data_IF_744283245724
#
_entry.id   IF_744283245724
#
_cell.length_a   1.000
_cell.length_b   1.000
_cell.length_c   1.000
_cell.angle_alpha   90.00
_cell.angle_beta   90.00
_cell.angle_gamma   90.00
#
_symmetry.space_group_name_H-M   'P 1'
#
loop_
_entity.id
_entity.type
_entity.pdbx_description
1 polymer ?
#
# COMPACT_ATOMS: atom_id res chain seq x y z
N UNK A 1 -10.45 -15.46 -2.15
CA UNK A 1 -9.06 -14.23 -2.17
C UNK A 1 -8.60 -14.94 -2.87
N UNK A 2 -8.16 -14.77 -4.88
CA UNK A 2 -7.44 -15.49 -5.09
C UNK A 2 -6.30 -14.26 -5.29
N UNK A 3 -5.16 -14.42 -4.51
CA UNK A 3 -4.13 -13.42 -5.00
C UNK A 3 -3.44 -14.16 -6.25
N UNK A 4 -1.91 -13.45 -6.64
CA UNK A 4 -1.55 -13.51 -8.01
C UNK A 4 -0.23 -14.72 -7.73
N UNK A 5 -0.23 -15.12 -6.80
CA UNK A 5 0.36 -17.01 -6.60
C UNK A 5 -0.53 -17.92 -5.92
N UNK A 6 -1.81 -17.69 -6.62
CA UNK A 6 -2.62 -18.81 -6.49
C UNK A 6 -2.70 -19.65 -7.55
N UNK A 7 -2.30 -19.62 -8.48
CA UNK A 7 -1.61 -20.35 -9.58
C UNK A 7 -0.03 -21.06 -9.31
N UNK A 8 0.52 -20.99 -8.31
CA UNK A 8 1.59 -21.10 -8.35
C UNK A 8 1.22 -22.49 -7.47
N UNK A 9 1.50 -23.66 -7.70
CA UNK A 9 0.77 -24.87 -7.16
C UNK A 9 2.24 -25.63 -7.26
N UNK A 10 2.72 -25.44 -6.03
CA UNK A 10 3.56 -26.35 -5.11
C UNK A 10 3.83 -27.06 -3.77
N UNK A 11 3.98 -28.73 -4.88
CA UNK A 11 3.07 -29.73 -3.96
C UNK A 11 3.37 -29.58 -2.33
N UNK A 12 4.58 -28.99 -1.58
CA UNK A 12 5.00 -28.77 -0.45
C UNK A 12 4.66 -28.22 0.37
N UNK A 13 4.01 -26.87 -0.29
CA UNK A 13 3.93 -25.60 0.43
C UNK A 13 2.54 -25.11 1.50
N UNK A 14 1.82 -26.32 1.73
CA UNK A 14 0.68 -26.12 2.55
C UNK A 14 0.76 -25.09 3.66
N UNK A 15 1.73 -24.97 4.53
CA UNK A 15 1.80 -24.40 5.53
C UNK A 15 1.99 -22.84 5.08
N UNK A 16 2.68 -22.63 4.10
CA UNK A 16 2.90 -21.24 3.25
C UNK A 16 1.94 -20.82 2.94
N UNK A 17 0.82 -21.25 2.25
CA UNK A 17 -1.02 -20.99 1.59
C UNK A 17 -1.16 -20.17 2.66
N UNK A 18 -1.75 -21.55 3.65
CA UNK A 18 -1.89 -20.80 5.05
C UNK A 18 -1.95 -19.78 5.80
N UNK A 19 -0.43 -18.99 5.74
CA UNK A 19 0.07 -18.01 6.70
C UNK A 19 0.19 -17.65 5.82
N UNK A 20 0.35 -17.45 4.24
CA UNK A 20 0.13 -15.95 3.36
C UNK A 20 0.10 -14.98 3.91
N UNK A 21 -1.19 -14.26 4.36
CA UNK A 21 -1.59 -13.35 4.40
C UNK A 21 -1.09 -12.63 5.95
N UNK A 22 -0.39 -13.87 6.58
CA UNK A 22 0.44 -13.66 7.84
C UNK A 22 1.48 -12.76 7.80
N UNK A 23 2.01 -13.81 6.84
CA UNK A 23 3.57 -13.27 6.07
C UNK A 23 3.28 -11.89 5.23
N UNK A 24 2.56 -11.98 4.49
CA UNK A 24 2.59 -10.78 3.43
C UNK A 24 2.42 -9.84 4.53
N UNK A 25 1.55 -9.72 5.58
CA UNK A 25 1.53 -8.62 6.27
C UNK A 25 2.64 -8.26 6.93
N UNK A 26 3.25 -9.19 7.82
CA UNK A 26 4.97 -9.02 8.34
C UNK A 26 5.81 -8.21 7.41
N UNK A 27 5.79 -8.56 5.97
CA UNK A 27 7.26 -8.28 5.00
C UNK A 27 6.49 -6.76 4.81
N UNK A 28 5.02 -6.52 4.55
CA UNK A 28 4.51 -5.48 3.49
C UNK A 28 4.84 -4.30 5.48
N UNK A 29 4.63 -4.69 6.62
CA UNK A 29 5.50 -4.13 7.70
C UNK A 29 6.96 -3.56 7.73
N UNK A 30 7.32 -4.45 7.43
CA UNK A 30 9.05 -4.47 7.72
C UNK A 30 9.42 -3.43 6.59
N UNK A 31 9.34 -3.82 5.17
CA UNK A 31 9.39 -3.39 4.16
C UNK A 31 9.13 -1.44 3.98
N UNK A 32 7.92 -1.07 5.04
CA UNK A 32 7.38 0.07 5.26
C UNK A 32 8.01 0.90 6.09
N UNK A 33 8.15 0.13 7.39
CA UNK A 33 9.37 0.83 8.58
C UNK A 33 10.45 1.26 7.68
N UNK A 34 11.47 0.12 7.05
CA UNK A 34 12.64 0.20 6.84
C UNK A 34 13.07 1.67 5.55
N UNK A 35 11.69 2.20 4.81
CA UNK A 35 11.49 2.55 4.04
C UNK A 35 11.21 4.03 4.28
N UNK A 36 10.67 4.27 5.37
CA UNK A 36 10.37 5.29 6.45
C UNK A 36 11.79 5.91 7.10
N UNK A 37 12.52 5.08 7.82
CA UNK A 37 13.72 5.10 8.22
C UNK A 37 14.26 5.59 7.26
N UNK A 38 14.35 5.33 6.03
CA UNK A 38 15.54 5.47 5.16
C UNK A 38 15.89 7.20 4.91
N UNK A 39 13.92 7.48 5.00
CA UNK A 39 14.18 8.75 4.34
C UNK A 39 14.19 9.32 5.77
N UNK A 40 13.77 9.69 6.82
CA UNK A 40 14.24 10.36 8.18
C UNK A 40 15.62 10.07 7.94
N UNK A 41 16.57 9.60 7.97
CA UNK A 41 18.38 9.38 7.94
C UNK A 41 18.34 10.43 7.17
N UNK A 42 17.83 10.53 5.61
CA UNK A 42 18.87 11.24 4.66
C UNK A 42 18.12 12.51 4.84
N UNK A 43 16.79 13.01 5.37
CA UNK A 43 16.86 14.72 5.77
C UNK A 43 17.45 15.00 6.87
N UNK A 44 17.84 14.10 8.22
CA UNK A 44 18.29 14.66 9.26
C UNK A 44 20.04 14.89 9.32
N UNK A 45 21.02 14.40 7.56
CA UNK A 45 22.48 14.60 7.35
C UNK A 45 21.93 15.27 6.60
N UNK A 46 21.52 15.93 5.36
CA UNK A 46 21.45 16.80 3.85
C UNK A 46 20.22 17.66 4.16
N UNK A 47 20.19 18.99 4.30
CA UNK A 47 19.01 19.41 3.70
C UNK A 47 18.60 19.26 2.54
N UNK A 48 17.00 18.44 2.76
CA UNK A 48 16.42 17.83 1.48
C UNK A 48 15.34 18.92 1.21
N UNK A 49 14.52 19.32 0.36
CA UNK A 49 13.41 19.74 0.11
C UNK A 49 12.44 18.69 0.73
N UNK A 50 11.78 19.73 1.58
CA UNK A 50 10.77 18.96 2.18
C UNK A 50 9.49 18.36 1.24
N UNK A 51 9.25 18.78 0.22
CA UNK A 51 8.34 18.21 -0.90
C UNK A 51 8.77 16.71 -1.22
N UNK A 52 10.16 16.43 -1.18
CA UNK A 52 10.17 14.91 -1.94
C UNK A 52 9.50 13.80 -0.64
N UNK A 53 9.71 14.10 0.56
CA UNK A 53 8.94 13.22 1.30
C UNK A 53 6.98 13.16 1.18
N UNK A 54 6.38 13.83 0.06
CA UNK A 54 5.17 14.17 0.03
C UNK A 54 4.53 12.94 -0.59
N UNK A 55 5.38 12.48 -1.67
CA UNK A 55 4.70 10.90 -2.12
C UNK A 55 4.77 9.95 -1.36
N UNK A 56 5.94 9.89 -0.19
CA UNK A 56 5.88 9.00 0.79
C UNK A 56 4.51 9.05 1.83
N UNK A 57 4.51 10.24 2.10
CA UNK A 57 3.26 10.70 3.09
C UNK A 57 2.03 10.26 2.51
N UNK A 58 1.42 10.60 1.16
CA UNK A 58 0.05 10.51 0.54
C UNK A 58 -0.04 8.81 0.21
N UNK A 59 1.59 7.96 -0.40
CA UNK A 59 1.25 6.78 -0.67
C UNK A 59 1.16 6.02 0.84
N UNK A 60 1.38 6.05 2.16
CA UNK A 60 1.52 5.51 3.35
C UNK A 60 -0.38 5.76 3.72
N UNK A 61 -0.73 7.00 3.59
CA UNK A 61 -2.21 7.02 3.68
C UNK A 61 -2.95 6.50 3.00
N UNK A 62 -2.80 6.21 1.39
CA UNK A 62 -3.47 5.30 0.50
C UNK A 62 -3.11 4.04 0.85
N UNK A 63 -2.49 3.51 1.63
CA UNK A 63 -1.93 2.16 1.93
C UNK A 63 -2.81 1.77 3.14
N UNK A 64 -2.72 2.77 4.22
CA UNK A 64 -3.73 2.62 4.96
C UNK A 64 -5.46 2.60 4.39
N UNK A 65 -6.14 3.60 3.89
CA UNK A 65 -7.22 3.51 3.00
C UNK A 65 -7.80 2.28 2.76
N UNK A 66 -6.58 1.08 1.71
CA UNK A 66 -6.80 -0.25 0.93
C UNK A 66 -7.07 -1.08 2.25
N UNK A 67 -6.46 -0.97 3.24
CA UNK A 67 -5.97 -2.05 4.17
C UNK A 67 -7.11 -2.09 5.60
N UNK A 68 -7.42 -0.89 5.72
CA UNK A 68 -8.78 -0.53 6.19
C UNK A 68 -10.09 -1.14 6.05
N UNK A 69 -10.41 -1.64 4.52
CA UNK A 69 -11.74 -1.61 4.27
C UNK A 69 -11.69 -3.22 4.10
N UNK A 70 -12.62 -4.04 4.57
CA UNK A 70 -12.20 -5.62 4.72
C UNK A 70 -12.86 -5.90 3.11
N UNK A 71 -11.94 -7.34 3.11
CA UNK A 71 -12.67 -7.75 1.77
C UNK A 71 -14.30 -8.27 1.91
N UNK A 72 -15.13 -9.06 2.59
CA UNK A 72 -16.42 -8.95 2.95
C UNK A 72 -17.42 -7.68 2.44
N UNK A 73 -16.78 -6.90 3.12
CA UNK A 73 -17.35 -5.75 2.75
C UNK A 73 -17.64 -4.82 1.41
N UNK A 74 -16.26 -5.44 0.15
CA UNK A 74 -16.01 -5.16 -0.66
C UNK A 74 -17.23 -6.27 -1.64
N UNK A 75 -17.58 -7.17 -1.53
CA UNK A 75 -17.39 -8.09 -1.96
C UNK A 75 -19.19 -8.72 -2.29
N UNK A 76 -20.02 -7.69 -1.27
CA UNK A 76 -21.19 -7.68 -0.95
C UNK A 76 -22.06 -8.81 -0.12
N UNK A 77 -20.74 -9.59 0.63
CA UNK A 77 -21.41 -10.61 1.67
C UNK A 77 -22.16 -10.11 2.80
N UNK A 78 -21.35 -8.63 3.32
CA UNK A 78 -22.29 -8.52 4.63
C UNK A 78 -23.42 -8.18 5.06
N UNK A 79 -24.27 -9.24 5.64
CA UNK A 79 -25.67 -8.75 5.49
C UNK A 79 -25.74 -7.28 6.25
N UNK A 80 -25.35 -6.43 6.99
CA UNK A 80 -25.20 -5.68 8.08
C UNK A 80 -24.69 -4.55 7.22
N UNK A 81 -25.79 -3.23 6.90
CA UNK A 81 -25.55 -1.90 6.69
C UNK A 81 -24.89 -1.23 7.48
N UNK A 82 -23.64 -1.36 7.46
CA UNK A 82 -22.68 -0.38 8.13
C UNK A 82 -22.81 1.49 7.97
N UNK A 83 -22.53 2.13 8.53
CA UNK A 83 -22.36 4.08 8.30
C UNK A 83 -22.20 4.36 6.88
N UNK A 84 -21.84 3.53 6.23
CA UNK A 84 -21.30 4.16 4.84
C UNK A 84 -21.57 3.17 3.86
N UNK A 85 -22.42 2.52 4.23
CA UNK A 85 -22.84 1.30 3.03
C UNK A 85 -22.10 0.62 2.12
N UNK A 86 -21.96 -0.52 0.83
CA UNK A 86 -21.48 -1.04 0.36
C UNK A 86 -21.18 -0.18 -0.92
N UNK A 87 -21.18 0.66 -0.85
CA UNK A 87 -20.88 1.79 -2.38
C UNK A 87 -20.08 2.56 -1.48
N UNK A 88 -20.20 3.22 -0.34
CA UNK A 88 -18.81 3.92 0.36
C UNK A 88 -17.62 3.13 0.59
N UNK A 89 -17.53 2.15 0.70
CA UNK A 89 -16.51 1.19 1.10
C UNK A 89 -16.07 0.87 -0.24
N UNK A 90 -16.73 0.95 -1.07
CA UNK A 90 -15.49 1.19 -2.40
C UNK A 90 -15.58 2.18 -3.08
N UNK A 91 -16.25 3.11 -2.83
CA UNK A 91 -15.90 4.41 -2.82
C UNK A 91 -14.68 4.84 -2.22
N UNK A 92 -14.44 4.69 -1.12
CA UNK A 92 -12.95 4.81 -0.31
C UNK A 92 -11.95 3.99 -0.72
N UNK A 93 -12.35 2.93 -0.75
CA UNK A 93 -11.68 1.89 -1.48
C UNK A 93 -10.78 2.16 -3.17
N UNK A 94 -11.37 3.02 -4.17
CA UNK A 94 -11.34 3.44 -4.87
C UNK A 94 -10.17 4.89 -5.20
N UNK A 95 -10.71 5.27 -3.70
CA UNK A 95 -9.83 6.59 -3.75
C UNK A 95 -8.45 6.13 -3.39
N UNK A 96 -8.19 5.01 -2.49
CA UNK A 96 -7.07 4.71 -1.55
C UNK A 96 -6.03 4.35 -2.82
N UNK A 97 -6.88 3.80 -4.05
CA UNK A 97 -5.94 3.43 -5.19
C UNK A 97 -5.27 4.30 -6.16
N UNK A 98 -6.51 5.42 -6.08
CA UNK A 98 -5.88 6.99 -6.33
C UNK A 98 -5.02 7.96 -5.75
N UNK A 99 -4.87 7.75 -4.31
CA UNK A 99 -3.52 7.77 -3.60
C UNK A 99 -2.25 7.38 -3.95
N UNK A 100 -2.41 6.08 -4.15
CA UNK A 100 -1.02 5.31 -4.36
C UNK A 100 -0.57 5.55 -5.42
N UNK A 101 -1.29 5.42 -7.18
CA UNK A 101 -1.25 5.48 -8.02
C UNK A 101 -0.67 7.03 -8.00
N UNK A 102 -1.30 8.18 -7.96
CA UNK A 102 -0.82 9.25 -7.92
C UNK A 102 1.07 9.72 -7.01
N UNK A 103 0.70 9.32 -6.04
CA UNK A 103 1.91 8.60 -5.08
C UNK A 103 3.48 8.41 -6.10
N UNK A 104 2.89 7.78 -6.72
CA UNK A 104 3.78 6.58 -8.05
C UNK A 104 4.33 7.57 -8.77
N UNK A 105 3.35 7.92 -9.65
CA UNK A 105 3.45 9.23 -10.71
C UNK A 105 4.53 9.99 -10.29
N UNK A 106 3.95 10.67 -8.84
CA UNK A 106 5.16 11.71 -8.30
C UNK A 106 6.49 11.36 -8.12
N UNK A 107 6.80 10.06 -7.07
CA UNK A 107 8.08 9.71 -6.92
C UNK A 107 8.95 9.40 -8.11
N UNK A 108 8.00 9.07 -9.37
CA UNK A 108 8.60 8.43 -10.36
C UNK A 108 9.30 10.51 -11.30
N UNK A 109 8.45 10.98 -11.23
CA UNK A 109 8.82 12.48 -11.59
C UNK A 109 10.21 12.81 -10.78
N UNK A 110 9.97 13.05 -9.27
CA UNK A 110 10.86 13.40 -8.53
C UNK A 110 12.19 12.77 -8.91
N UNK A 111 12.49 10.82 -8.95
CA UNK A 111 13.62 10.31 -9.52
C UNK A 111 14.07 10.85 -10.84
N UNK A 112 13.20 10.77 -11.50
CA UNK A 112 13.72 11.33 -13.00
C UNK A 112 14.09 12.82 -13.10
N UNK A 113 13.40 13.96 -12.84
CA UNK A 113 13.49 15.21 -13.01
C UNK A 113 14.82 15.77 -12.24
N UNK A 114 14.68 15.31 -10.79
CA UNK A 114 15.75 15.49 -9.59
C UNK A 114 16.51 14.89 -9.85
N UNK A 115 16.67 13.28 -9.86
CA UNK A 115 18.30 12.42 -9.64
C UNK A 115 18.91 12.42 -11.16
N UNK A 116 17.56 12.09 -11.83
CA UNK A 116 18.03 11.10 -13.45
C UNK A 116 18.72 12.22 -14.45
N UNK A 117 18.03 13.02 -15.07
CA UNK A 117 18.13 14.15 -15.40
C UNK A 117 18.90 15.36 -15.14
N UNK A 118 20.31 15.76 -15.64
CA UNK A 118 20.71 17.28 -14.66
C UNK A 118 20.77 18.13 -15.16
#
# INVERSE_FOLDING_TARGET
>A
MSGCLDEIRCPDMEVVVERRNLISSVSAGTLFFIGWWIIIDAEATKDFWHVYHIPGVIASIGLFMINAVSNAQIRGETYGTGCIGQTGARVWFLNGFLWLFGSLISATWILFGAYVVP
#
